data_IF_949266324900
#
_entry.id   IF_949266324900
#
_cell.length_a   1.000
_cell.length_b   1.000
_cell.length_c   1.000
_cell.angle_alpha   90.00
_cell.angle_beta   90.00
_cell.angle_gamma   90.00
#
_symmetry.space_group_name_H-M   'P 1'
#
loop_
_entity.id
_entity.type
_entity.pdbx_description
1 polymer ?
#
# COMPACT_ATOMS: atom_id res chain seq x y z
N UNK A 1 16.47 9.10 7.79
CA UNK A 1 15.63 7.99 8.53
C UNK A 1 16.57 7.30 8.98
N UNK A 2 16.87 6.59 7.55
CA UNK A 2 18.01 5.02 7.91
C UNK A 2 19.51 5.84 8.18
N UNK A 3 19.78 6.91 8.44
CA UNK A 3 21.08 7.26 9.77
C UNK A 3 20.35 7.54 10.98
N UNK A 4 19.21 7.97 11.24
CA UNK A 4 18.96 7.62 12.58
C UNK A 4 18.37 6.65 13.07
N UNK A 5 18.36 5.05 11.97
CA UNK A 5 18.09 4.30 12.01
C UNK A 5 19.40 3.20 12.59
N UNK A 6 20.64 3.45 11.86
CA UNK A 6 22.14 3.25 11.92
C UNK A 6 22.73 3.68 13.25
N UNK A 7 21.97 4.62 14.04
CA UNK A 7 22.52 5.68 14.96
C UNK A 7 21.73 4.64 15.82
N UNK A 8 20.45 4.44 16.19
CA UNK A 8 19.37 3.71 17.53
C UNK A 8 19.24 2.72 17.36
N UNK A 9 20.58 1.43 16.76
CA UNK A 9 20.28 0.39 16.27
C UNK A 9 20.40 -0.48 17.23
N UNK A 10 20.73 -0.88 18.17
CA UNK A 10 20.29 -1.82 18.93
C UNK A 10 19.40 -1.43 20.06
N UNK A 11 18.89 -0.07 20.29
CA UNK A 11 17.73 0.11 21.37
C UNK A 11 16.00 -0.01 20.22
N UNK A 12 16.36 0.21 18.36
CA UNK A 12 15.06 0.26 18.18
C UNK A 12 14.80 -1.70 17.90
N UNK A 13 15.80 -2.01 17.14
CA UNK A 13 15.94 -3.83 17.08
C UNK A 13 15.53 -4.20 17.83
N UNK A 14 16.10 -4.73 18.98
CA UNK A 14 15.96 -5.89 20.22
C UNK A 14 14.57 -5.33 20.85
N UNK A 15 14.43 -3.60 21.05
CA UNK A 15 13.72 -3.46 22.17
C UNK A 15 11.97 -3.46 21.74
N UNK A 16 12.09 -3.04 20.55
CA UNK A 16 10.73 -2.58 19.67
C UNK A 16 10.06 -3.20 18.82
N UNK A 17 11.11 -3.69 17.62
CA UNK A 17 10.83 -4.49 16.54
C UNK A 17 10.92 -6.06 16.17
N UNK A 18 11.84 -6.34 17.32
CA UNK A 18 12.21 -7.86 17.32
C UNK A 18 12.54 -8.86 16.06
N UNK A 19 13.49 -7.92 14.96
CA UNK A 19 13.48 -8.42 13.87
C UNK A 19 15.17 -8.42 13.39
N UNK A 20 15.49 -9.16 12.70
CA UNK A 20 16.66 -9.64 12.10
C UNK A 20 17.09 -8.25 11.65
N UNK A 21 18.14 -7.98 11.37
CA UNK A 21 19.21 -6.57 10.88
C UNK A 21 18.96 -6.56 9.29
N UNK A 22 18.94 -8.42 8.72
CA UNK A 22 19.46 -8.63 7.37
C UNK A 22 17.75 -8.37 7.01
N UNK A 23 16.83 -8.28 7.63
CA UNK A 23 15.48 -8.20 6.89
C UNK A 23 15.46 -7.15 6.24
N UNK A 24 15.57 -5.88 7.32
CA UNK A 24 15.75 -4.37 7.44
C UNK A 24 16.49 -3.73 6.10
N UNK A 25 17.48 -3.83 5.87
CA UNK A 25 18.49 -3.33 5.09
C UNK A 25 17.74 -3.38 3.05
N UNK A 26 17.04 -4.77 3.19
CA UNK A 26 16.08 -5.25 1.76
C UNK A 26 14.82 -4.20 2.33
N UNK A 27 14.00 -4.32 3.19
CA UNK A 27 13.20 -3.37 3.39
C UNK A 27 13.24 -1.89 3.43
N UNK A 28 14.58 -1.15 3.78
CA UNK A 28 15.04 0.17 3.36
C UNK A 28 15.34 0.19 1.78
N UNK A 29 16.39 -0.94 1.21
CA UNK A 29 15.93 -0.47 -0.19
C UNK A 29 15.21 -0.82 -0.86
N UNK A 30 14.27 -0.81 -0.61
CA UNK A 30 12.88 -1.35 -1.62
C UNK A 30 12.32 0.15 -1.48
N UNK A 31 12.38 1.15 0.01
CA UNK A 31 11.43 1.83 0.42
C UNK A 31 12.23 3.19 -0.34
N UNK A 32 13.68 2.90 -0.53
CA UNK A 32 14.47 4.59 -1.65
C UNK A 32 13.90 4.33 -2.66
N UNK A 33 14.07 2.92 -3.23
CA UNK A 33 13.05 3.11 -4.74
C UNK A 33 11.92 3.34 -4.75
N UNK A 34 11.10 2.74 -4.23
CA UNK A 34 9.06 2.71 -4.44
C UNK A 34 8.93 4.19 -4.98
N UNK A 35 9.26 5.44 -3.92
CA UNK A 35 8.50 6.55 -4.54
C UNK A 35 8.64 6.67 -6.15
N UNK A 36 9.76 6.08 -6.90
CA UNK A 36 9.29 6.13 -8.40
C UNK A 36 8.49 5.35 -8.92
N UNK A 37 8.27 4.55 -8.92
CA UNK A 37 7.26 3.52 -9.09
C UNK A 37 6.08 3.97 -8.84
N UNK A 38 5.61 4.69 -7.81
CA UNK A 38 4.64 5.34 -7.20
C UNK A 38 4.15 6.38 -7.99
N UNK A 39 5.14 7.31 -8.02
CA UNK A 39 5.00 8.60 -9.02
C UNK A 39 4.76 8.15 -10.57
N UNK A 40 4.87 7.25 -11.12
CA UNK A 40 4.89 6.70 -12.79
C UNK A 40 3.57 6.14 -12.76
N UNK A 41 2.99 5.22 -11.47
CA UNK A 41 1.83 4.76 -11.74
C UNK A 41 0.89 5.70 -11.64
N UNK A 42 0.83 6.79 -10.36
CA UNK A 42 -0.18 7.90 -10.02
C UNK A 42 0.07 8.47 -11.16
N UNK A 43 0.96 9.43 -11.72
CA UNK A 43 1.15 10.50 -13.12
C UNK A 43 0.13 9.58 -14.28
N UNK A 44 0.57 8.05 -14.44
CA UNK A 44 -0.41 8.00 -15.95
C UNK A 44 -1.97 7.44 -15.52
N UNK A 45 -2.25 7.06 -14.34
CA UNK A 45 -3.63 7.40 -13.58
C UNK A 45 -4.64 8.77 -13.49
N UNK A 46 -3.68 9.63 -13.24
CA UNK A 46 -4.10 11.16 -13.55
C UNK A 46 -4.28 11.83 -14.58
N UNK A 47 -3.70 11.07 -16.04
CA UNK A 47 -3.59 11.30 -17.21
C UNK A 47 -4.45 10.14 -18.30
N UNK A 48 -5.40 9.27 -17.13
CA UNK A 48 -6.18 8.31 -17.79
C UNK A 48 -5.60 7.36 -18.51
N UNK A 49 -4.64 7.31 -18.63
CA UNK A 49 -3.44 6.01 -19.32
C UNK A 49 -3.32 4.77 -18.79
N UNK A 50 -4.64 4.28 -18.41
CA UNK A 50 -5.16 3.00 -17.44
C UNK A 50 -4.70 1.79 -17.99
N UNK A 51 -4.24 1.93 -19.70
CA UNK A 51 -3.85 0.41 -19.83
C UNK A 51 -2.26 0.36 -19.16
N UNK A 52 -1.32 1.39 -19.12
CA UNK A 52 -0.21 1.49 -18.69
C UNK A 52 -0.14 1.53 -17.11
N UNK A 53 -1.30 1.43 -16.58
CA UNK A 53 -1.26 1.98 -15.19
C UNK A 53 -1.25 0.26 -15.19
N UNK A 54 -2.63 -0.66 -15.16
CA UNK A 54 -2.82 -1.78 -14.98
C UNK A 54 -1.94 -2.83 -15.29
N UNK A 55 -0.85 -2.58 -16.73
CA UNK A 55 0.09 -3.26 -17.31
C UNK A 55 1.17 -3.08 -16.35
N UNK A 56 1.86 -2.57 -15.47
CA UNK A 56 2.68 -1.84 -14.72
C UNK A 56 2.06 -2.37 -13.54
N UNK A 57 1.02 -2.28 -13.13
CA UNK A 57 0.72 -2.57 -11.44
C UNK A 57 0.41 -4.34 -11.56
N UNK A 58 -0.49 -4.85 -12.61
CA UNK A 58 -0.25 -6.64 -13.30
C UNK A 58 1.17 -7.08 -13.23
N UNK A 59 2.18 -6.38 -13.76
CA UNK A 59 3.62 -7.00 -13.75
C UNK A 59 4.46 -6.50 -12.26
N UNK A 60 4.51 -5.61 -12.05
CA UNK A 60 4.51 -5.89 -10.25
C UNK A 60 4.37 -6.70 -9.42
N UNK A 61 3.08 -6.95 -9.58
CA UNK A 61 2.09 -7.80 -8.50
C UNK A 61 2.24 -9.06 -9.01
N UNK A 62 2.84 -9.80 -10.49
CA UNK A 62 3.09 -11.32 -10.83
C UNK A 62 4.38 -11.39 -10.36
N UNK A 63 5.59 -10.32 -10.49
CA UNK A 63 7.07 -10.46 -10.02
C UNK A 63 6.71 -10.69 -8.74
N UNK A 64 6.47 -9.80 -7.79
CA UNK A 64 6.70 -9.99 -6.56
C UNK A 64 6.16 -11.32 -6.00
N UNK A 65 4.62 -11.39 -6.33
CA UNK A 65 3.93 -12.90 -6.09
C UNK A 65 4.41 -14.34 -6.45
N UNK A 66 5.43 -14.12 -7.73
CA UNK A 66 6.00 -15.14 -8.58
C UNK A 66 7.24 -15.53 -7.85
N UNK A 67 8.41 -14.40 -7.69
CA UNK A 67 9.71 -14.41 -6.71
C UNK A 67 9.00 -14.79 -5.30
N UNK A 68 8.15 -14.66 -4.74
CA UNK A 68 7.96 -14.67 -3.38
C UNK A 68 7.04 -15.90 -3.26
N UNK A 69 6.43 -16.73 -3.83
CA UNK A 69 5.81 -18.05 -3.72
C UNK A 69 7.45 -18.81 -3.91
N UNK A 70 7.61 -18.85 -4.94
CA UNK A 70 9.14 -19.27 -5.40
C UNK A 70 10.41 -19.58 -4.16
N UNK A 71 10.31 -18.64 -3.82
CA UNK A 71 11.84 -18.36 -2.81
C UNK A 71 11.03 -18.95 -1.05
N UNK A 72 9.68 -18.88 -1.20
CA UNK A 72 9.25 -19.50 0.03
C UNK A 72 9.49 -21.02 0.11
N UNK A 73 9.21 -21.73 -1.08
CA UNK A 73 9.01 -23.22 -1.02
C UNK A 73 11.03 -23.44 -1.54
N UNK A 74 11.88 -22.87 -2.10
CA UNK A 74 13.00 -22.92 -2.12
C UNK A 74 14.07 -22.75 -1.06
N UNK A 75 13.65 -22.09 -0.19
CA UNK A 75 14.64 -21.15 0.97
C UNK A 75 14.43 -22.00 1.83
N UNK A 76 15.09 -22.38 2.72
CA UNK A 76 14.77 -23.04 4.19
C UNK A 76 13.94 -22.18 5.18
N UNK A 77 14.93 -20.63 5.19
CA UNK A 77 14.41 -19.51 5.97
C UNK A 77 13.33 -19.24 4.88
N UNK A 78 11.81 -19.18 5.52
CA UNK A 78 11.09 -18.80 4.53
C UNK A 78 10.39 -17.18 4.47
N UNK A 79 10.77 -16.93 5.66
CA UNK A 79 10.72 -15.45 6.04
C UNK A 79 11.71 -14.92 5.31
N UNK A 80 12.38 -15.35 5.34
CA UNK A 80 13.70 -14.43 4.26
C UNK A 80 13.11 -14.71 2.64
N UNK A 81 12.81 -15.64 2.41
CA UNK A 81 12.19 -16.46 1.13
C UNK A 81 11.12 -14.77 0.69
N UNK A 82 10.39 -14.92 1.44
CA UNK A 82 9.06 -13.88 1.53
C UNK A 82 9.26 -12.42 1.31
N UNK A 83 10.26 -12.04 2.06
CA UNK A 83 11.06 -10.61 2.04
C UNK A 83 11.56 -10.86 0.81
N UNK A 84 12.61 -11.11 0.17
CA UNK A 84 13.29 -11.09 -0.48
C UNK A 84 12.35 -11.27 -1.67
N UNK A 85 11.90 -12.29 -2.07
CA UNK A 85 10.79 -12.40 -3.24
C UNK A 85 9.68 -11.50 -3.37
N UNK A 86 9.42 -10.77 -2.31
CA UNK A 86 8.20 -9.23 -2.27
C UNK A 86 9.25 -8.26 -2.52
N UNK A 87 10.31 -7.78 -2.00
CA UNK A 87 10.58 -6.24 -1.98
C UNK A 87 12.04 -6.07 -3.07
N UNK A 88 12.45 -7.25 -3.51
CA UNK A 88 13.27 -7.27 -4.42
C UNK A 88 13.64 -7.48 -5.76
N UNK A 89 11.98 -7.59 -6.80
CA UNK A 89 11.86 -7.30 -7.88
C UNK A 89 11.07 -6.01 -7.96
N UNK A 90 10.09 -6.19 -6.95
CA UNK A 90 9.85 -4.40 -6.76
C UNK A 90 10.68 -2.86 -7.03
N UNK A 91 12.01 -3.46 -6.27
CA UNK A 91 12.48 -2.53 -6.11
C UNK A 91 13.71 -2.43 -7.36
N UNK A 92 13.63 -3.39 -7.83
CA UNK A 92 14.93 -3.43 -9.15
C UNK A 92 13.58 -2.74 -10.38
N UNK A 93 12.10 -2.99 -10.18
CA UNK A 93 11.50 -2.33 -11.14
C UNK A 93 11.08 -0.98 -10.95
N UNK A 94 11.10 -0.44 -9.36
CA UNK A 94 11.66 0.80 -9.11
C UNK A 94 12.24 1.86 -9.37
N UNK A 95 13.63 0.91 -9.69
CA UNK A 95 14.86 1.49 -10.13
C UNK A 95 14.98 1.65 -11.45
N UNK A 96 14.63 0.78 -12.45
CA UNK A 96 14.28 1.00 -13.87
C UNK A 96 13.95 2.34 -13.95
N UNK A 97 12.77 2.41 -13.03
CA UNK A 97 11.90 3.53 -13.58
C UNK A 97 12.23 4.74 -13.27
N UNK A 98 12.95 4.38 -11.64
CA UNK A 98 13.75 5.63 -11.09
C UNK A 98 14.59 6.42 -12.68
N UNK A 99 15.21 5.79 -13.33
CA UNK A 99 16.93 5.91 -14.19
C UNK A 99 15.81 6.50 -15.16
N UNK A 100 14.80 5.63 -15.72
CA UNK A 100 13.85 6.16 -16.76
C UNK A 100 13.27 7.80 -16.23
N UNK A 101 13.08 8.10 -15.12
CA UNK A 101 12.42 9.05 -15.35
C UNK A 101 13.42 10.46 -15.00
N UNK A 102 14.97 10.02 -14.34
CA UNK A 102 16.07 11.03 -14.27
C UNK A 102 16.37 11.24 -15.61
N UNK A 103 17.00 10.31 -16.43
CA UNK A 103 17.14 10.56 -17.69
C UNK A 103 16.24 11.51 -18.80
N UNK A 104 14.46 11.80 -18.04
CA UNK A 104 13.84 12.31 -19.16
C UNK A 104 13.48 13.79 -18.33
N UNK A 105 13.67 13.76 -17.27
CA UNK A 105 13.68 14.74 -16.19
C UNK A 105 14.64 16.06 -16.39
N UNK A 106 15.83 15.86 -16.83
CA UNK A 106 17.21 16.44 -16.94
C UNK A 106 17.36 17.65 -16.43
N UNK A 107 16.22 17.89 -15.28
CA UNK A 107 16.38 19.60 -14.55
C UNK A 107 15.95 19.27 -13.03
N UNK A 108 16.69 19.46 -11.87
CA UNK A 108 16.37 19.13 -10.67
C UNK A 108 15.58 21.04 -10.42
N UNK A 109 14.50 20.96 -10.28
CA UNK A 109 14.12 22.63 -9.79
C UNK A 109 13.53 22.45 -8.28
N UNK A 110 14.33 23.12 -7.48
CA UNK A 110 14.11 23.23 -6.14
C UNK A 110 12.57 23.81 -5.85
N UNK A 111 11.96 24.83 -6.51
CA UNK A 111 10.49 25.06 -6.86
C UNK A 111 9.82 24.36 -6.80
N UNK A 112 9.51 23.49 -6.94
CA UNK A 112 8.69 22.25 -7.04
C UNK A 112 9.36 21.08 -5.88
N UNK A 113 10.00 20.93 -5.83
CA UNK A 113 10.74 20.64 -3.92
C UNK A 113 9.90 20.95 -3.05
N UNK A 114 9.99 22.96 -2.86
CA UNK A 114 8.72 23.77 -1.71
C UNK A 114 7.73 23.12 -2.08
N UNK A 115 7.22 23.45 -3.51
CA UNK A 115 5.85 23.52 -3.28
C UNK A 115 5.26 21.93 -2.51
N UNK A 116 6.05 20.92 -2.83
CA UNK A 116 5.68 19.21 -2.43
C UNK A 116 6.07 19.23 -0.80
N UNK A 117 6.90 19.70 -0.48
CA UNK A 117 7.40 19.94 0.87
C UNK A 117 6.19 20.43 1.65
N UNK A 118 5.77 21.75 1.33
CA UNK A 118 4.50 22.27 2.11
C UNK A 118 3.52 21.52 2.34
N UNK A 119 3.04 21.06 1.19
CA UNK A 119 2.06 19.95 1.01
C UNK A 119 2.47 18.68 1.94
N UNK A 120 3.44 18.00 1.69
CA UNK A 120 3.64 16.34 2.11
C UNK A 120 4.01 16.73 3.79
N UNK A 121 4.66 17.59 4.46
CA UNK A 121 5.06 17.68 5.92
C UNK A 121 3.41 17.60 6.68
N UNK A 122 2.30 18.57 6.60
CA UNK A 122 1.39 18.11 7.13
C UNK A 122 0.71 16.81 7.50
N UNK A 123 0.49 16.36 6.31
CA UNK A 123 0.23 15.24 5.42
C UNK A 123 0.93 14.20 6.66
N UNK A 124 2.64 14.14 6.84
CA UNK A 124 3.12 13.21 7.08
C UNK A 124 2.68 12.67 8.83
N UNK A 125 2.77 13.56 9.91
CA UNK A 125 1.86 13.05 10.83
C UNK A 125 0.39 12.58 11.30
N UNK A 126 -0.43 12.84 10.20
CA UNK A 126 -2.08 11.97 10.13
C UNK A 126 -1.94 10.82 9.30
N UNK A 127 -0.89 10.83 8.29
CA UNK A 127 -1.01 9.40 8.03
C UNK A 127 -0.12 8.51 8.71
N UNK A 128 0.78 8.92 9.77
CA UNK A 128 1.36 7.87 10.91
C UNK A 128 0.34 8.04 11.80
N UNK A 129 -0.64 8.58 11.78
CA UNK A 129 -1.51 8.06 12.93
C UNK A 129 -2.32 7.37 12.62
N UNK A 130 -3.17 7.27 11.23
CA UNK A 130 -3.45 6.45 10.39
C UNK A 130 -2.91 5.01 10.76
N UNK A 131 -1.60 4.72 10.46
CA UNK A 131 -1.16 3.52 10.69
C UNK A 131 -0.84 2.84 11.91
N UNK A 132 -0.41 3.85 12.91
CA UNK A 132 -0.47 3.74 14.18
C UNK A 132 -2.17 3.37 14.60
N UNK A 133 -3.10 3.97 14.22
CA UNK A 133 -4.29 3.50 15.22
C UNK A 133 -5.20 2.51 14.40
N UNK A 134 -4.14 1.87 13.13
CA UNK A 134 -5.04 0.73 12.50
C UNK A 134 -4.20 -0.74 13.05
N UNK A 135 -2.81 -0.51 13.46
CA UNK A 135 -2.14 -1.59 14.16
C UNK A 135 -1.86 -1.79 15.69
N UNK A 136 -2.69 -0.94 16.19
CA UNK A 136 -2.88 -0.70 17.53
C UNK A 136 -3.92 -1.76 18.17
N UNK A 137 -4.76 -1.63 17.58
CA UNK A 137 -5.78 -2.75 17.94
C UNK A 137 -5.21 -4.58 18.01
N UNK A 138 -4.65 -4.37 17.28
CA UNK A 138 -3.44 -5.89 17.42
C UNK A 138 -2.71 -6.13 18.13
N UNK A 139 -2.21 -4.99 18.47
CA UNK A 139 -0.91 -4.83 19.71
C UNK A 139 -1.82 -5.01 20.89
N UNK A 140 -3.02 -4.15 21.28
CA UNK A 140 -3.98 -4.16 22.49
C UNK A 140 -4.61 -5.50 22.72
N UNK A 141 -4.98 -6.24 21.67
CA UNK A 141 -5.99 -7.34 21.59
C UNK A 141 -4.61 -8.46 22.56
N UNK A 142 -3.35 -8.34 21.61
CA UNK A 142 -2.24 -9.46 21.72
C UNK A 142 -1.52 -8.75 23.18
N UNK A 143 -2.00 -8.24 23.84
CA UNK A 143 -1.30 -7.81 24.97
C UNK A 143 -2.47 -7.73 26.38
N UNK A 144 -3.65 -8.06 25.99
CA UNK A 144 -4.78 -7.86 26.85
C UNK A 144 -5.29 -9.14 26.89
N UNK A 145 -5.80 -10.08 25.74
CA UNK A 145 -6.59 -10.99 25.64
C UNK A 145 -5.60 -12.40 25.37
N UNK A 146 -4.56 -12.33 24.74
CA UNK A 146 -3.03 -13.28 24.23
C UNK A 146 -3.10 -13.42 23.02
N UNK A 147 -2.10 -14.50 22.84
CA UNK A 147 -1.90 -13.85 21.32
C UNK A 147 -3.27 -15.00 20.20
N UNK A 148 -3.92 -15.80 20.69
CA UNK A 148 -4.96 -16.94 20.49
C UNK A 148 -6.03 -15.67 19.53
N UNK A 149 -6.22 -14.48 20.38
CA UNK A 149 -7.38 -13.90 20.12
C UNK A 149 -6.88 -12.67 19.34
N UNK A 150 -5.43 -12.09 19.30
CA UNK A 150 -5.13 -11.50 18.36
C UNK A 150 -5.36 -12.42 16.93
N UNK A 151 -5.03 -13.60 16.82
CA UNK A 151 -5.17 -14.06 15.22
C UNK A 151 -6.59 -14.29 14.72
N UNK A 152 -7.61 -14.61 15.76
CA UNK A 152 -8.65 -14.40 15.02
C UNK A 152 -9.06 -12.98 15.19
N UNK A 153 -8.64 -11.69 15.72
CA UNK A 153 -8.91 -10.94 15.32
C UNK A 153 -8.03 -10.01 13.82
N UNK A 154 -6.88 -10.90 13.57
CA UNK A 154 -6.48 -10.87 12.41
C UNK A 154 -7.03 -11.02 11.01
N UNK A 155 -7.45 -12.81 11.41
CA UNK A 155 -8.26 -13.12 9.87
C UNK A 155 -9.89 -12.00 10.14
N UNK A 156 -10.78 -11.73 10.63
CA UNK A 156 -11.55 -11.13 10.81
C UNK A 156 -11.00 -9.72 10.15
N UNK A 157 -10.03 -9.11 10.52
CA UNK A 157 -9.54 -7.80 9.98
C UNK A 157 -9.66 -7.98 8.05
N UNK A 158 -8.53 -8.90 8.23
CA UNK A 158 -7.96 -9.58 7.20
C UNK A 158 -9.17 -10.03 5.70
N UNK A 159 -10.52 -10.51 6.47
CA UNK A 159 -11.82 -10.02 5.66
C UNK A 159 -12.42 -8.83 5.65
N UNK A 160 -12.14 -8.16 6.38
CA UNK A 160 -13.02 -6.80 6.12
C UNK A 160 -12.03 -5.51 5.51
N UNK A 161 -10.47 -6.08 5.43
CA UNK A 161 -9.75 -5.52 4.49
C UNK A 161 -10.02 -5.55 3.27
N UNK A 162 -10.60 -6.83 2.80
CA UNK A 162 -11.71 -6.82 0.78
C UNK A 162 -12.37 -5.78 0.36
N UNK A 163 -13.27 -5.53 1.44
CA UNK A 163 -14.13 -4.21 1.36
C UNK A 163 -13.51 -2.95 1.22
N UNK A 164 -12.28 -2.75 2.01
CA UNK A 164 -10.89 -1.45 1.90
C UNK A 164 -10.67 -1.72 0.80
N UNK A 165 -9.90 -2.44 0.11
CA UNK A 165 -9.54 -3.09 -1.08
C UNK A 165 -9.98 -2.27 -2.28
N UNK A 166 -11.57 -2.97 -2.51
CA UNK A 166 -12.47 -2.72 -3.57
C UNK A 166 -13.14 -0.89 -3.63
N UNK A 167 -13.20 -0.30 -2.48
CA UNK A 167 -13.31 0.99 -2.01
C UNK A 167 -12.29 1.64 -2.49
N UNK A 168 -10.51 1.57 -2.51
CA UNK A 168 -10.19 2.08 -2.63
C UNK A 168 -9.41 1.79 -4.43
N UNK A 169 -9.41 0.99 -4.87
CA UNK A 169 -9.97 0.77 -6.41
C UNK A 169 -10.74 1.83 -6.73
N UNK A 170 -12.31 1.68 -6.56
CA UNK A 170 -13.27 2.46 -7.15
C UNK A 170 -12.71 3.91 -6.68
N UNK A 171 -12.18 4.14 -5.53
CA UNK A 171 -11.83 5.65 -5.34
C UNK A 171 -10.69 6.36 -6.34
N UNK A 172 -9.94 5.37 -6.60
CA UNK A 172 -8.55 5.77 -7.55
C UNK A 172 -9.12 5.83 -9.06
N UNK A 173 -10.29 5.26 -9.26
CA UNK A 173 -10.75 5.60 -10.50
C UNK A 173 -11.87 6.70 -10.63
N UNK A 174 -12.70 7.12 -9.65
CA UNK A 174 -13.42 8.08 -9.54
C UNK A 174 -12.67 9.47 -9.44
N UNK A 175 -11.57 9.63 -8.21
CA UNK A 175 -11.01 10.68 -8.11
C UNK A 175 -10.65 12.06 -9.12
N UNK A 176 -9.87 11.70 -10.14
CA UNK A 176 -9.30 11.83 -11.23
C UNK A 176 -10.47 13.00 -11.88
N UNK A 177 -11.53 11.71 -12.43
CA UNK A 177 -13.05 12.37 -13.17
C UNK A 177 -13.46 13.34 -12.02
N UNK A 178 -13.58 13.59 -10.89
CA UNK A 178 -14.30 14.31 -9.70
C UNK A 178 -13.11 15.68 -9.34
N UNK A 179 -11.94 15.25 -9.73
CA UNK A 179 -11.60 16.40 -9.40
C UNK A 179 -11.35 17.43 -10.73
N UNK A 180 -10.86 16.86 -12.29
CA UNK A 180 -11.45 17.50 -13.59
C UNK A 180 -12.36 18.16 -13.70
N UNK A 181 -14.05 17.48 -12.88
CA UNK A 181 -15.05 18.02 -12.93
C UNK A 181 -15.12 19.23 -12.17
N UNK A 182 -14.36 19.16 -10.57
CA UNK A 182 -14.40 20.14 -9.91
C UNK A 182 -13.51 21.47 -10.61
N UNK A 183 -12.28 21.39 -11.79
CA UNK A 183 -11.99 22.06 -12.11
C UNK A 183 -12.74 22.99 -13.30
N UNK A 184 -13.79 22.30 -13.94
CA UNK A 184 -14.31 22.65 -15.22
C UNK A 184 -15.85 23.67 -14.46
N UNK A 185 -15.86 23.11 -13.59
CA UNK A 185 -16.96 24.18 -12.94
C UNK A 185 -18.44 23.18 -13.25
N UNK A 186 -18.16 22.44 -14.15
CA UNK A 186 -19.68 21.57 -14.81
C UNK A 186 -20.20 20.51 -13.69
N UNK A 187 -20.85 20.57 -12.96
CA UNK A 187 -21.47 19.90 -12.02
C UNK A 187 -22.79 19.57 -12.51
N UNK A 188 -23.22 19.65 -13.49
CA UNK A 188 -24.32 18.86 -14.18
C UNK A 188 -24.15 17.05 -14.16
N UNK A 189 -23.36 16.30 -14.77
CA UNK A 189 -22.75 15.14 -14.31
C UNK A 189 -22.54 14.50 -12.97
N UNK A 190 -22.68 15.22 -11.92
CA UNK A 190 -21.51 15.02 -10.84
C UNK A 190 -23.03 13.71 -10.12
N UNK A 191 -24.33 14.23 -10.20
CA UNK A 191 -25.44 13.69 -9.03
C UNK A 191 -25.85 12.02 -10.11
N UNK A 192 -25.33 12.16 -11.82
CA UNK A 192 -25.79 11.25 -12.14
C UNK A 192 -24.98 10.18 -11.73
N UNK A 193 -23.63 10.51 -12.11
CA UNK A 193 -22.60 9.78 -12.13
C UNK A 193 -22.05 9.24 -10.59
N UNK A 194 -22.54 9.91 -9.40
CA UNK A 194 -22.30 10.03 -7.93
C UNK A 194 -22.96 8.61 -7.66
N UNK A 195 -24.48 8.74 -7.95
CA UNK A 195 -25.44 7.94 -7.57
C UNK A 195 -25.59 6.43 -7.82
N UNK A 196 -25.40 5.96 -9.16
CA UNK A 196 -24.58 4.82 -9.03
C UNK A 196 -23.31 4.08 -8.29
N UNK A 197 -22.54 5.07 -8.36
CA UNK A 197 -20.98 4.60 -7.95
C UNK A 197 -21.31 4.29 -6.24
N UNK A 198 -22.13 5.20 -5.04
CA UNK A 198 -22.59 5.36 -4.31
C UNK A 198 -23.49 3.84 -3.96
N UNK A 199 -24.23 3.57 -4.92
CA UNK A 199 -24.94 2.56 -4.54
C UNK A 199 -24.70 1.45 -5.19
N UNK A 200 -23.59 1.13 -5.73
CA UNK A 200 -22.68 -0.19 -5.81
C UNK A 200 -21.69 -0.19 -5.10
N UNK A 201 -21.44 0.71 -4.23
CA UNK A 201 -20.79 0.68 -2.96
C UNK A 201 -21.06 0.46 -2.08
N UNK A 202 -22.41 0.56 -1.33
CA UNK A 202 -23.69 0.34 -0.17
C UNK A 202 -23.94 -1.19 -0.73
N UNK A 203 -23.69 -1.44 -2.25
CA UNK A 203 -24.17 -3.09 -2.02
C UNK A 203 -23.49 -4.43 -2.29
N UNK A 204 -21.82 -3.87 -2.73
CA UNK A 204 -20.62 -4.25 -2.22
C UNK A 204 -20.64 -4.57 -0.33
N UNK A 205 -20.54 -3.32 0.23
CA UNK A 205 -20.20 -3.38 1.37
C UNK A 205 -21.78 -4.36 2.54
N UNK A 206 -23.18 -4.03 1.46
CA UNK A 206 -24.18 -5.00 1.95
C UNK A 206 -24.03 -6.40 2.23
N UNK A 207 -22.90 -6.65 1.17
CA UNK A 207 -23.08 -8.11 0.37
C UNK A 207 -22.10 -8.70 1.20
N UNK A 208 -20.83 -8.48 1.67
CA UNK A 208 -20.20 -8.84 2.42
C UNK A 208 -20.08 -8.70 4.07
N UNK A 209 -21.46 -7.65 4.27
CA UNK A 209 -21.78 -7.69 5.83
C UNK A 209 -22.78 -8.94 6.14
N UNK A 210 -23.42 -9.52 5.10
CA UNK A 210 -24.36 -10.52 5.14
C UNK A 210 -23.78 -11.56 5.15
N UNK A 211 -22.62 -12.16 4.23
CA UNK A 211 -21.88 -13.05 4.31
C UNK A 211 -20.91 -12.96 4.55
N UNK A 212 -20.19 -12.22 5.58
CA UNK A 212 -19.06 -11.98 6.47
C UNK A 212 -18.92 -13.81 7.09
N UNK A 213 -19.95 -14.11 7.96
CA UNK A 213 -19.77 -15.34 8.65
C UNK A 213 -19.19 -16.37 8.00
N UNK A 214 -19.71 -16.64 6.55
CA UNK A 214 -19.30 -17.69 5.76
C UNK A 214 -18.31 -17.21 5.50
N UNK A 215 -17.49 -16.19 5.20
CA UNK A 215 -16.13 -15.63 4.33
C UNK A 215 -15.48 -16.31 5.36
N UNK A 216 -15.28 -15.67 6.86
CA UNK A 216 -14.65 -16.33 7.92
C UNK A 216 -14.40 -17.37 7.96
N UNK A 217 -15.29 -18.17 7.76
CA UNK A 217 -15.30 -19.55 8.01
C UNK A 217 -14.64 -20.59 6.88
N UNK A 218 -14.50 -20.07 5.67
CA UNK A 218 -13.42 -20.48 4.91
C UNK A 218 -12.17 -20.24 4.42
N UNK A 219 -12.33 -18.51 5.04
CA UNK A 219 -10.80 -17.86 5.52
C UNK A 219 -9.89 -18.54 6.11
N UNK A 220 -10.30 -18.52 7.44
CA UNK A 220 -10.67 -19.26 9.09
C UNK A 220 -10.06 -20.51 9.32
N UNK A 221 -10.17 -21.68 8.21
CA UNK A 221 -10.29 -22.82 7.98
C UNK A 221 -11.14 -23.47 9.42
N UNK A 222 -11.23 -24.51 9.44
CA UNK A 222 -11.92 -25.16 10.88
C UNK A 222 -11.39 -25.23 11.96
#
# INVERSE_FOLDING_TARGET
FYVVFLVFDDFIFNSILAIDKKYIHIMFFYLFCAPAYSMFVTKHRAFYKYRVFSIMTGISIALSLGTSLILVVMMNDKLMGRIIGQYIPAAILSLILYIFLAIKGKRIQIKYWKYALVICIPLVPHLLSMNILSSSDRILIRRISGAEYAALFSIAHSCANIVSILLDSMNKAWAPWFLDTLHSKDYSNVKPVTKPYFLLFVSIAGGIFLLGPEVILILGGK
#
